data_IF_405688186301
#
_entry.id   IF_405688186301
#
_cell.length_a   1.000
_cell.length_b   1.000
_cell.length_c   1.000
_cell.angle_alpha   90.00
_cell.angle_beta   90.00
_cell.angle_gamma   90.00
#
_symmetry.space_group_name_H-M   'P 1'
#
loop_
_entity.id
_entity.type
_entity.pdbx_description
1 polymer ?
#
# COMPACT_ATOMS: atom_id res chain seq x y z
N UNK A 1 0.66 20.84 4.70
CA UNK A 1 1.26 19.25 4.98
C UNK A 1 -0.22 18.45 4.27
N UNK A 2 -0.21 17.69 4.02
CA UNK A 2 -1.62 16.51 3.85
C UNK A 2 -1.46 15.26 4.94
N UNK A 3 -2.70 15.30 5.31
CA UNK A 3 -2.69 13.98 6.34
C UNK A 3 -2.47 12.64 5.68
N UNK A 4 -2.01 12.06 6.43
CA UNK A 4 -1.77 10.43 6.01
C UNK A 4 -3.49 9.80 6.62
N UNK A 5 -4.33 8.99 5.52
CA UNK A 5 -5.13 8.41 5.76
C UNK A 5 -5.17 6.80 6.59
N UNK A 6 -4.44 7.22 7.93
CA UNK A 6 -4.41 6.25 8.88
C UNK A 6 -5.97 5.55 9.02
N UNK A 7 -6.23 4.60 9.19
CA UNK A 7 -7.65 3.79 8.79
C UNK A 7 -8.47 4.50 8.87
N UNK A 8 -8.31 5.09 7.31
CA UNK A 8 -9.31 5.14 6.10
C UNK A 8 -8.88 4.19 4.76
N UNK A 9 -10.02 3.57 4.49
CA UNK A 9 -9.80 2.88 3.36
C UNK A 9 -10.80 2.60 2.20
N UNK A 10 -11.37 4.07 2.51
CA UNK A 10 -12.46 4.30 1.48
C UNK A 10 -11.36 5.22 0.37
N UNK A 11 -11.17 5.62 -0.85
CA UNK A 11 -11.03 5.99 -1.81
C UNK A 11 -12.02 7.57 -1.93
N UNK A 12 -13.19 7.52 -1.82
CA UNK A 12 -14.17 8.73 -1.91
C UNK A 12 -13.74 9.76 -0.24
N UNK A 13 -13.58 9.14 0.63
CA UNK A 13 -12.89 9.68 2.07
C UNK A 13 -12.31 10.33 1.71
N UNK A 14 -10.89 9.82 0.77
CA UNK A 14 -9.63 9.85 0.50
C UNK A 14 -9.75 11.22 0.08
N UNK A 15 -10.39 11.72 -0.81
CA UNK A 15 -10.33 12.34 -2.17
C UNK A 15 -11.21 13.85 -1.15
N UNK A 16 -12.45 13.71 -0.71
CA UNK A 16 -13.29 14.25 -0.21
C UNK A 16 -12.95 15.03 1.34
N UNK A 17 -11.81 14.74 2.09
CA UNK A 17 -11.41 15.28 2.84
C UNK A 17 -9.37 15.60 2.81
N UNK A 18 -9.10 15.53 1.25
CA UNK A 18 -7.67 16.32 1.08
C UNK A 18 -6.64 15.12 1.37
N UNK A 19 -6.51 14.10 2.24
CA UNK A 19 -5.76 13.15 2.63
C UNK A 19 -4.52 13.59 1.39
N UNK A 20 -3.79 12.81 2.07
CA UNK A 20 -2.08 12.16 1.16
C UNK A 20 -2.78 10.74 0.43
N UNK A 21 -2.70 10.76 -0.88
CA UNK A 21 -2.93 9.96 -2.03
C UNK A 21 -1.88 9.66 -2.88
N UNK A 22 -1.01 8.35 -2.60
CA UNK A 22 0.28 7.75 -2.98
C UNK A 22 -0.49 7.17 -4.47
N UNK A 23 0.27 7.43 -5.71
CA UNK A 23 -0.55 6.29 -7.16
C UNK A 23 0.60 5.19 -6.80
N UNK A 24 0.53 3.99 -6.65
CA UNK A 24 1.51 2.87 -6.79
C UNK A 24 1.36 2.29 -8.49
N UNK A 25 0.40 2.34 -8.97
CA UNK A 25 -0.24 2.05 -10.24
C UNK A 25 1.10 1.70 -10.87
N UNK A 26 2.32 2.78 -11.43
CA UNK A 26 3.23 2.01 -12.13
C UNK A 26 3.75 0.92 -11.20
N UNK A 27 4.31 1.13 -10.40
CA UNK A 27 5.11 0.12 -9.66
C UNK A 27 4.54 -1.00 -9.47
N UNK A 28 3.76 -1.51 -9.46
CA UNK A 28 2.70 -2.62 -9.30
C UNK A 28 2.50 -3.25 -10.60
N UNK A 29 2.77 -2.55 -11.40
CA UNK A 29 2.33 -2.68 -13.26
C UNK A 29 3.78 -3.58 -13.82
N UNK A 30 4.99 -2.77 -12.88
CA UNK A 30 6.33 -3.14 -13.15
C UNK A 30 6.75 -4.36 -12.88
N UNK A 31 6.03 -4.41 -11.26
CA UNK A 31 6.36 -5.85 -10.30
C UNK A 31 5.69 -7.39 -11.19
N UNK A 32 4.23 -6.69 -11.55
CA UNK A 32 3.77 -7.71 -12.84
C UNK A 32 4.34 -8.69 -13.88
N UNK A 33 4.57 -7.37 -14.34
CA UNK A 33 5.20 -7.28 -15.49
C UNK A 33 6.14 -7.80 -16.31
N UNK A 34 7.45 -7.11 -15.33
CA UNK A 34 8.85 -8.01 -15.20
C UNK A 34 9.61 -8.43 -14.34
N UNK A 35 9.02 -9.07 -13.40
CA UNK A 35 9.48 -9.98 -12.13
C UNK A 35 9.21 -11.60 -12.28
N UNK A 36 10.30 -12.30 -12.28
CA UNK A 36 10.20 -13.41 -12.68
C UNK A 36 9.53 -14.47 -10.83
N UNK A 37 10.41 -13.65 -9.99
CA UNK A 37 9.66 -13.89 -8.42
C UNK A 37 10.44 -12.87 -7.58
N UNK A 38 9.67 -12.60 -6.75
CA UNK A 38 9.67 -12.11 -6.09
C UNK A 38 9.34 -12.53 -4.26
N UNK A 39 10.82 -12.13 -3.78
CA UNK A 39 10.57 -12.70 -2.33
C UNK A 39 9.91 -11.94 -1.53
N UNK A 40 8.60 -11.57 -0.91
CA UNK A 40 7.89 -11.20 0.14
C UNK A 40 8.37 -11.78 1.19
N UNK A 41 9.31 -11.09 1.81
CA UNK A 41 9.02 -11.21 3.63
C UNK A 41 7.93 -11.35 4.24
N UNK A 42 7.14 -12.77 4.33
CA UNK A 42 6.16 -12.66 5.47
C UNK A 42 7.04 -13.03 6.94
N UNK A 43 7.33 -12.05 7.56
CA UNK A 43 8.02 -12.44 8.63
C UNK A 43 6.68 -12.86 9.88
N UNK A 44 6.76 -14.02 10.35
CA UNK A 44 6.00 -15.15 11.48
C UNK A 44 5.98 -13.96 12.37
N UNK A 45 5.47 -13.63 13.25
CA UNK A 45 4.52 -12.95 14.33
C UNK A 45 5.57 -13.76 15.15
N UNK A 46 6.81 -13.03 15.67
CA UNK A 46 7.38 -13.82 16.64
C UNK A 46 6.36 -13.17 18.22
N UNK A 47 6.47 -14.76 18.67
CA UNK A 47 5.44 -14.44 19.90
C UNK A 47 3.90 -14.79 19.90
N UNK A 48 3.62 -15.68 19.64
CA UNK A 48 2.40 -16.32 19.32
C UNK A 48 2.52 -18.12 19.55
N UNK A 49 2.98 -17.96 20.88
CA UNK A 49 2.65 -19.93 21.60
C UNK A 49 1.68 -19.33 22.63
#
# INVERSE_FOLDING_TARGET
MKNLPIGIQEFSKLIENNYLYIDKTEYIHKLITTGSYYFLSRPRRFGKS
#
